data_IF_168409819599
#
_entry.id   IF_168409819599
#
_cell.length_a   1.000
_cell.length_b   1.000
_cell.length_c   1.000
_cell.angle_alpha   90.00
_cell.angle_beta   90.00
_cell.angle_gamma   90.00
#
_symmetry.space_group_name_H-M   'P 1'
#
loop_
_entity.id
_entity.type
_entity.pdbx_description
1 polymer ?
#
# COMPACT_ATOMS: atom_id res chain seq x y z
N UNK A 1 -27.23 31.23 13.02
CA UNK A 1 -28.39 30.94 12.23
C UNK A 1 -27.47 31.31 11.00
N UNK A 2 -27.31 30.14 9.68
CA UNK A 2 -26.42 30.65 8.54
C UNK A 2 -27.76 30.80 7.41
N UNK A 3 -27.90 31.66 6.03
CA UNK A 3 -28.74 32.27 5.81
C UNK A 3 -28.73 30.98 4.22
N UNK A 4 -30.27 30.62 4.58
CA UNK A 4 -31.13 30.22 3.23
C UNK A 4 -30.41 30.44 2.17
N UNK A 5 -29.65 29.67 1.06
CA UNK A 5 -29.31 30.00 -0.19
C UNK A 5 -30.69 29.68 -1.00
N UNK A 6 -31.00 30.63 -2.00
CA UNK A 6 -32.21 30.15 -2.61
C UNK A 6 -31.87 30.14 -4.07
N UNK A 7 -32.65 29.14 -4.54
CA UNK A 7 -31.77 28.22 -6.07
C UNK A 7 -32.26 28.88 -6.79
N UNK A 8 -30.66 29.58 -7.38
CA UNK A 8 -31.04 30.17 -8.34
C UNK A 8 -31.28 28.83 -9.83
N UNK A 9 -32.16 29.07 -10.76
CA UNK A 9 -32.36 28.03 -11.96
C UNK A 9 -31.47 27.95 -12.80
N UNK A 10 -30.90 26.66 -12.73
CA UNK A 10 -29.54 25.97 -13.48
C UNK A 10 -29.56 26.52 -14.38
N UNK A 11 -28.20 27.25 -15.28
CA UNK A 11 -27.92 27.43 -16.53
C UNK A 11 -28.38 26.11 -17.51
N UNK A 12 -28.83 24.81 -17.41
CA UNK A 12 -29.13 23.83 -17.86
C UNK A 12 -30.95 24.02 -18.24
N UNK A 13 -31.43 24.52 -17.32
CA UNK A 13 -32.87 25.28 -17.79
C UNK A 13 -33.19 26.16 -18.56
N UNK A 14 -32.40 27.11 -18.55
CA UNK A 14 -32.00 28.27 -19.22
C UNK A 14 -31.66 27.63 -20.91
N UNK A 15 -30.92 26.75 -21.12
CA UNK A 15 -30.16 26.55 -22.05
C UNK A 15 -31.51 25.65 -23.14
N UNK A 16 -32.00 24.69 -21.92
CA UNK A 16 -33.60 23.93 -22.86
C UNK A 16 -34.46 25.05 -22.97
N UNK A 17 -34.58 26.21 -22.49
CA UNK A 17 -35.82 27.03 -22.59
C UNK A 17 -35.04 28.02 -24.36
N UNK A 18 -33.69 28.01 -24.33
CA UNK A 18 -33.15 28.83 -25.58
C UNK A 18 -33.01 27.92 -26.87
N UNK A 19 -32.81 26.73 -26.49
CA UNK A 19 -32.92 25.65 -27.73
C UNK A 19 -34.48 25.03 -28.23
N UNK A 20 -35.42 25.41 -27.23
CA UNK A 20 -37.10 25.17 -27.40
C UNK A 20 -37.44 26.09 -27.88
N UNK A 21 -36.82 27.47 -27.68
CA UNK A 21 -37.17 29.08 -28.53
C UNK A 21 -36.96 29.01 -29.65
N UNK A 22 -35.69 28.49 -30.38
CA UNK A 22 -34.63 28.63 -31.56
C UNK A 22 -35.79 27.73 -32.74
N UNK A 23 -36.37 26.46 -31.72
CA UNK A 23 -37.20 25.65 -32.77
C UNK A 23 -38.33 25.28 -32.45
N UNK A 24 -39.15 26.48 -31.85
CA UNK A 24 -40.51 26.71 -31.57
C UNK A 24 -41.48 26.62 -33.08
N UNK A 25 -41.31 27.60 -33.87
CA UNK A 25 -41.77 27.73 -34.80
C UNK A 25 -41.77 26.75 -36.10
N UNK A 26 -40.76 25.57 -36.20
CA UNK A 26 -40.58 24.64 -36.90
C UNK A 26 -40.87 23.32 -36.85
N UNK A 27 -41.36 22.96 -35.73
CA UNK A 27 -41.74 21.36 -35.08
C UNK A 27 -43.35 21.32 -36.11
N UNK A 28 -43.66 21.86 -35.99
CA UNK A 28 -45.16 21.40 -36.95
C UNK A 28 -44.86 21.17 -38.59
N UNK A 29 -44.24 21.52 -38.92
CA UNK A 29 -43.94 21.01 -40.35
C UNK A 29 -43.02 19.64 -40.90
N UNK A 30 -43.84 18.72 -40.71
CA UNK A 30 -43.33 17.87 -40.94
C UNK A 30 -42.40 17.23 -42.16
N UNK A 31 -41.50 18.73 -42.62
CA UNK A 31 -40.40 18.01 -43.52
C UNK A 31 -39.10 17.51 -43.31
N UNK A 32 -38.68 16.62 -43.94
CA UNK A 32 -37.27 16.07 -43.67
C UNK A 32 -36.28 16.87 -43.59
N UNK A 33 -36.27 18.29 -44.69
CA UNK A 33 -35.17 19.04 -44.39
C UNK A 33 -35.46 20.44 -43.65
N UNK A 34 -36.47 20.28 -42.62
CA UNK A 34 -36.78 21.03 -41.77
C UNK A 34 -36.28 20.38 -40.31
N UNK A 35 -36.30 19.08 -40.38
CA UNK A 35 -36.28 17.85 -39.12
C UNK A 35 -34.78 17.93 -39.05
N UNK A 36 -33.85 17.65 -40.26
CA UNK A 36 -32.54 17.74 -40.30
C UNK A 36 -31.65 18.94 -39.61
N UNK A 37 -32.20 20.53 -40.36
CA UNK A 37 -32.30 21.69 -39.88
C UNK A 37 -31.77 21.41 -38.17
N UNK A 38 -33.27 21.53 -37.53
CA UNK A 38 -33.63 21.67 -36.26
C UNK A 38 -32.59 20.63 -35.51
N UNK A 39 -31.95 19.31 -36.28
CA UNK A 39 -31.20 18.66 -35.50
C UNK A 39 -29.60 19.25 -35.04
N UNK A 40 -29.40 19.76 -36.16
CA UNK A 40 -28.27 20.93 -36.92
C UNK A 40 -28.05 21.70 -35.40
N UNK A 41 -29.42 23.08 -35.78
CA UNK A 41 -29.45 23.93 -34.70
C UNK A 41 -29.43 23.01 -33.30
N UNK A 42 -30.07 22.35 -32.98
CA UNK A 42 -29.74 21.75 -31.27
C UNK A 42 -28.49 21.23 -31.31
N UNK A 43 -27.81 20.33 -32.09
CA UNK A 43 -26.34 20.01 -32.04
C UNK A 43 -25.46 20.96 -31.81
N UNK A 44 -25.62 22.22 -32.74
CA UNK A 44 -24.70 23.53 -32.65
C UNK A 44 -25.03 24.28 -31.07
N UNK A 45 -26.16 24.58 -30.48
CA UNK A 45 -26.24 25.20 -29.03
C UNK A 45 -25.82 23.78 -28.03
N UNK A 46 -25.69 22.87 -27.94
CA UNK A 46 -25.39 21.86 -27.07
C UNK A 46 -24.33 21.40 -26.98
N UNK A 47 -23.47 21.31 -27.85
CA UNK A 47 -22.23 20.99 -28.39
C UNK A 47 -20.72 21.65 -27.03
N UNK A 48 -20.97 23.15 -27.09
CA UNK A 48 -19.49 23.73 -26.00
C UNK A 48 -19.90 23.32 -24.65
N UNK A 49 -20.99 22.99 -24.32
CA UNK A 49 -21.45 22.45 -23.18
C UNK A 49 -21.54 21.05 -22.57
N UNK A 50 -21.83 20.53 -23.43
CA UNK A 50 -21.83 18.67 -23.30
C UNK A 50 -20.13 18.13 -22.84
N UNK A 51 -18.96 18.63 -24.17
CA UNK A 51 -17.77 18.50 -24.44
C UNK A 51 -17.29 19.25 -22.84
N UNK A 52 -17.37 20.38 -22.50
CA UNK A 52 -16.95 20.26 -20.70
C UNK A 52 -17.43 19.37 -20.14
N UNK A 53 -18.44 19.68 -20.13
CA UNK A 53 -18.99 18.23 -18.79
C UNK A 53 -18.66 17.10 -18.92
N UNK A 54 -18.50 16.75 -19.94
CA UNK A 54 -18.55 15.45 -20.25
C UNK A 54 -17.04 15.10 -20.03
N UNK A 55 -15.69 15.69 -20.06
CA UNK A 55 -14.22 16.01 -19.97
C UNK A 55 -14.33 15.84 -18.67
N UNK A 56 -14.78 16.96 -17.77
CA UNK A 56 -14.81 16.83 -16.40
C UNK A 56 -15.53 15.85 -15.61
N UNK A 57 -16.24 14.89 -15.97
CA UNK A 57 -17.00 13.59 -15.64
C UNK A 57 -15.82 12.50 -15.97
N UNK A 58 -14.96 12.73 -16.97
CA UNK A 58 -13.96 11.99 -17.74
C UNK A 58 -13.09 12.03 -16.40
N UNK A 59 -12.52 13.07 -16.04
CA UNK A 59 -11.35 13.52 -15.09
C UNK A 59 -11.29 13.07 -13.49
N UNK A 60 -12.58 13.37 -13.18
CA UNK A 60 -13.18 12.57 -11.92
C UNK A 60 -13.07 11.22 -12.02
N UNK A 61 -13.74 10.44 -13.14
CA UNK A 61 -14.17 9.06 -13.25
C UNK A 61 -12.01 8.65 -12.81
N UNK A 62 -11.11 9.21 -13.93
CA UNK A 62 -9.79 8.74 -13.72
C UNK A 62 -9.11 9.42 -12.22
N UNK A 63 -9.55 10.29 -11.13
CA UNK A 63 -9.11 10.57 -9.97
C UNK A 63 -9.70 9.43 -9.57
N UNK A 64 -10.76 9.12 -9.44
CA UNK A 64 -11.59 7.44 -9.30
C UNK A 64 -10.52 6.35 -8.99
N UNK A 65 -10.71 6.45 -10.01
CA UNK A 65 -9.87 5.09 -10.36
C UNK A 65 -8.23 5.29 -10.08
N UNK A 66 -7.68 5.97 -10.12
CA UNK A 66 -6.27 5.86 -9.65
C UNK A 66 -6.28 6.03 -8.07
N UNK A 67 -7.51 7.01 -7.31
CA UNK A 67 -7.34 6.10 -5.62
C UNK A 67 -7.96 5.17 -5.55
N UNK A 68 -8.58 4.15 -6.56
CA UNK A 68 -8.69 2.90 -6.03
C UNK A 68 -7.47 2.02 -6.26
N UNK A 69 -6.84 2.64 -7.16
CA UNK A 69 -5.91 1.96 -6.90
C UNK A 69 -4.53 2.33 -6.11
N UNK A 70 -4.58 3.13 -5.62
CA UNK A 70 -3.51 3.74 -4.30
C UNK A 70 -4.05 3.03 -3.43
N UNK A 71 -5.51 2.94 -2.94
CA UNK A 71 -6.50 1.88 -1.51
C UNK A 71 -5.57 0.52 -2.19
N UNK A 72 -5.85 -0.03 -3.39
CA UNK A 72 -5.45 -1.68 -3.50
C UNK A 72 -4.11 -2.01 -3.31
N UNK A 73 -3.26 -0.81 -3.71
CA UNK A 73 -1.67 -1.14 -3.78
C UNK A 73 -1.52 -0.90 -2.05
N UNK A 74 -2.31 0.12 -1.18
CA UNK A 74 -1.78 0.03 0.20
C UNK A 74 -2.69 -1.64 0.94
N UNK A 75 -3.44 -1.73 0.42
CA UNK A 75 -3.97 -3.25 1.35
C UNK A 75 -3.34 -4.21 0.81
N UNK A 76 -2.23 -4.07 -0.61
CA UNK A 76 -1.82 -5.72 -0.86
C UNK A 76 -0.21 -5.66 0.02
N UNK A 77 0.15 -4.52 0.03
CA UNK A 77 1.29 -4.13 0.95
C UNK A 77 0.88 -3.73 2.28
N UNK A 78 0.23 -4.07 3.04
CA UNK A 78 -0.32 -3.91 4.27
C UNK A 78 0.41 -4.82 5.40
N UNK A 79 1.51 -4.65 5.68
CA UNK A 79 2.38 -5.24 6.91
C UNK A 79 1.46 -6.08 7.77
N UNK A 80 1.80 -7.00 8.16
CA UNK A 80 1.28 -7.88 9.22
C UNK A 80 2.53 -8.03 10.16
N UNK A 81 2.37 -7.78 11.35
CA UNK A 81 2.84 -7.63 12.93
C UNK A 81 2.23 -8.75 13.37
N UNK A 82 3.17 -9.82 13.60
CA UNK A 82 2.95 -11.10 14.39
C UNK A 82 3.39 -10.82 15.54
N UNK A 83 3.59 -10.55 17.35
CA UNK A 83 3.63 -10.10 18.18
C UNK A 83 3.77 -11.25 18.74
N UNK A 84 4.73 -11.93 19.55
CA UNK A 84 5.08 -13.05 20.39
C UNK A 84 4.24 -12.82 21.49
N UNK A 85 3.49 -13.76 22.37
CA UNK A 85 2.65 -14.12 22.60
C UNK A 85 2.59 -13.51 24.73
N UNK A 86 4.09 -13.23 24.44
CA UNK A 86 4.78 -12.38 25.92
C UNK A 86 4.99 -10.83 26.04
N UNK A 87 5.08 -10.42 24.87
CA UNK A 87 5.35 -8.89 24.59
C UNK A 87 4.01 -7.56 24.56
N UNK A 88 4.30 -6.99 25.64
CA UNK A 88 3.48 -5.97 25.99
C UNK A 88 3.17 -5.47 24.67
N UNK A 89 2.06 -5.33 24.06
CA UNK A 89 1.77 -4.57 23.05
C UNK A 89 1.80 -2.63 22.94
N UNK A 90 1.92 -2.09 23.96
CA UNK A 90 2.15 -1.09 23.68
C UNK A 90 3.72 -0.60 23.83
N UNK A 91 4.52 -1.30 24.01
CA UNK A 91 5.85 -1.45 24.21
C UNK A 91 6.21 -1.72 22.42
N UNK A 92 5.96 -2.14 22.18
CA UNK A 92 6.08 -2.76 20.04
C UNK A 92 5.56 -1.22 19.38
N UNK A 93 6.22 -0.51 18.54
CA UNK A 93 5.78 0.22 17.68
C UNK A 93 4.98 0.14 16.36
N UNK A 94 3.79 0.24 16.40
CA UNK A 94 2.84 0.22 15.36
C UNK A 94 3.44 0.68 13.62
N UNK A 95 3.43 -1.06 13.23
CA UNK A 95 4.23 -0.83 11.48
C UNK A 95 2.95 0.37 11.33
N UNK A 96 1.80 0.56 10.90
CA UNK A 96 0.74 0.88 10.41
C UNK A 96 1.03 2.65 11.02
N UNK A 97 1.10 2.80 12.33
CA UNK A 97 1.47 4.22 12.18
C UNK A 97 3.09 4.66 11.75
N UNK A 98 4.33 3.57 12.01
CA UNK A 98 5.31 3.82 10.68
C UNK A 98 5.33 4.03 9.87
N UNK A 99 4.18 3.79 8.70
CA UNK A 99 3.97 3.82 7.40
C UNK A 99 2.72 5.35 7.51
N UNK A 100 1.90 5.89 8.24
CA UNK A 100 1.41 6.89 8.45
C UNK A 100 0.12 6.29 8.24
N UNK A 101 -0.55 4.98 8.03
CA UNK A 101 -1.59 4.85 7.63
C UNK A 101 -2.66 3.75 8.74
N UNK A 102 -2.13 4.48 9.58
CA UNK A 102 -3.20 4.33 11.42
C UNK A 102 -3.98 4.45 11.79
N UNK A 103 -5.59 4.00 11.44
CA UNK A 103 -6.48 4.97 11.81
C UNK A 103 -6.85 4.56 13.31
N UNK A 104 -6.19 4.04 13.92
CA UNK A 104 -6.61 3.85 15.38
C UNK A 104 -6.05 4.40 15.74
N UNK A 105 -5.77 5.67 15.93
CA UNK A 105 -4.99 7.04 16.64
C UNK A 105 -4.63 6.38 18.46
N UNK A 106 -4.92 7.44 19.17
CA UNK A 106 -4.24 6.97 20.53
C UNK A 106 -4.66 5.11 20.90
N UNK A 107 -5.78 5.21 20.35
CA UNK A 107 -6.52 3.87 20.87
C UNK A 107 -5.64 2.72 20.29
N UNK A 108 -4.57 2.95 19.32
CA UNK A 108 -3.69 1.68 18.72
C UNK A 108 -3.45 0.91 19.83
N UNK A 109 -3.49 -0.84 19.85
CA UNK A 109 -2.82 -1.96 20.29
C UNK A 109 -1.37 -1.67 20.59
N UNK A 110 -0.80 -1.07 19.67
CA UNK A 110 0.49 -0.58 19.77
C UNK A 110 1.20 0.80 19.90
N UNK A 111 2.09 1.13 19.93
CA UNK A 111 2.94 2.14 20.14
C UNK A 111 2.97 3.20 18.90
N UNK A 112 2.44 4.14 18.78
CA UNK A 112 2.53 5.32 18.21
C UNK A 112 4.32 6.23 18.47
N UNK A 113 4.30 5.77 19.64
CA UNK A 113 6.04 6.80 19.71
C UNK A 113 6.96 6.39 18.81
N UNK A 114 7.88 6.80 17.86
CA UNK A 114 9.02 6.88 17.09
C UNK A 114 10.05 6.69 17.84
N UNK A 115 9.96 7.14 19.32
CA UNK A 115 11.52 6.55 20.20
C UNK A 115 11.86 5.43 20.40
N UNK A 116 10.74 4.50 20.59
CA UNK A 116 10.98 2.77 20.73
C UNK A 116 11.62 2.22 19.76
N UNK A 117 11.48 2.46 18.27
CA UNK A 117 12.53 2.47 17.18
C UNK A 117 13.42 2.03 16.97
N UNK A 118 13.73 3.61 18.12
CA UNK A 118 15.46 3.80 18.31
C UNK A 118 16.11 3.06 19.26
N UNK A 119 15.64 2.64 20.49
CA UNK A 119 15.92 1.70 21.27
C UNK A 119 16.50 0.39 20.48
N UNK A 120 16.03 0.23 19.13
CA UNK A 120 16.35 -1.79 18.89
C UNK A 120 17.99 -1.24 17.36
N UNK A 121 18.56 0.21 17.84
CA UNK A 121 19.64 1.03 16.73
C UNK A 121 20.96 -0.03 16.98
N UNK A 122 20.87 -0.92 16.42
CA UNK A 122 22.33 -0.89 15.25
C UNK A 122 23.16 -2.03 16.82
N UNK A 123 23.18 -3.36 17.11
CA UNK A 123 24.14 -4.07 17.29
C UNK A 123 25.32 -3.89 15.62
N UNK A 124 26.25 -3.92 15.84
CA UNK A 124 26.48 -3.35 14.07
C UNK A 124 27.19 -4.39 14.10
N UNK A 125 26.69 -4.76 12.41
CA UNK A 125 27.16 -6.27 11.98
C UNK A 125 28.55 -6.52 11.90
N UNK A 126 29.28 -5.83 12.06
CA UNK A 126 30.62 -5.74 11.98
C UNK A 126 31.58 -5.75 13.04
N UNK A 127 30.95 -6.03 14.13
CA UNK A 127 31.03 -6.12 16.04
C UNK A 127 31.12 -7.44 16.31
N UNK A 128 31.55 -8.19 15.08
CA UNK A 128 32.00 -9.59 15.61
C UNK A 128 32.37 -9.84 16.67
N UNK A 129 32.18 -10.09 17.47
CA UNK A 129 32.98 -10.93 19.01
C UNK A 129 33.72 -12.03 18.75
N UNK A 130 34.26 -11.99 17.05
CA UNK A 130 35.01 -13.41 16.50
C UNK A 130 36.10 -13.36 17.01
N UNK A 131 36.92 -12.60 17.37
CA UNK A 131 38.36 -12.40 17.90
C UNK A 131 38.25 -13.67 18.97
N UNK A 132 37.25 -14.01 19.62
CA UNK A 132 37.51 -15.03 20.71
C UNK A 132 37.19 -16.33 20.41
N UNK A 133 36.69 -16.50 19.38
CA UNK A 133 36.78 -18.32 18.85
C UNK A 133 37.51 -18.47 17.59
N UNK A 134 38.48 -17.94 18.24
CA UNK A 134 40.03 -18.52 17.29
C UNK A 134 40.34 -20.19 17.83
N UNK A 135 40.38 -21.17 17.17
CA UNK A 135 40.42 -22.43 16.73
C UNK A 135 42.17 -22.69 18.40
N UNK A 136 42.77 -21.72 18.52
CA UNK A 136 44.04 -21.73 19.24
C UNK A 136 43.57 -21.54 21.16
N UNK A 137 42.16 -20.74 21.12
CA UNK A 137 41.39 -20.79 22.31
C UNK A 137 40.21 -21.43 22.75
N UNK A 138 40.52 -22.63 22.07
CA UNK A 138 39.73 -24.32 22.51
C UNK A 138 40.46 -25.18 23.33
N UNK A 139 39.81 -25.05 24.34
CA UNK A 139 40.05 -26.00 25.59
C UNK A 139 39.69 -27.69 25.19
N UNK A 140 40.63 -28.52 25.77
CA UNK A 140 40.29 -30.27 25.06
C UNK A 140 38.57 -30.47 25.51
N UNK A 141 37.87 -30.16 26.71
CA UNK A 141 36.60 -30.04 26.66
C UNK A 141 35.58 -29.78 25.17
N UNK A 142 35.82 -28.60 24.86
CA UNK A 142 34.87 -28.05 23.63
C UNK A 142 35.85 -28.70 22.25
N UNK A 143 36.88 -29.42 22.38
CA UNK A 143 37.13 -29.53 21.40
C UNK A 143 36.71 -31.39 21.06
N UNK A 144 37.00 -32.14 21.81
CA UNK A 144 36.24 -33.54 22.71
C UNK A 144 34.47 -33.55 22.02
N UNK A 145 33.52 -32.26 22.84
CA UNK A 145 32.29 -32.03 22.21
C UNK A 145 32.32 -31.64 20.31
N UNK A 146 33.40 -31.18 20.02
CA UNK A 146 33.47 -30.81 18.18
C UNK A 146 33.54 -32.29 17.91
N UNK A 147 35.15 -32.81 17.92
CA UNK A 147 35.13 -34.57 17.67
C UNK A 147 33.67 -35.27 17.86
N UNK A 148 33.50 -35.36 19.27
CA UNK A 148 31.80 -36.34 19.19
C UNK A 148 30.78 -35.85 18.34
N UNK A 149 30.80 -34.22 17.75
CA UNK A 149 29.56 -34.03 17.65
C UNK A 149 29.22 -34.46 15.73
N UNK A 150 31.36 -34.39 15.39
CA UNK A 150 31.66 -34.26 13.93
C UNK A 150 31.60 -35.91 13.76
N UNK A 151 32.34 -37.05 14.65
CA UNK A 151 32.59 -38.53 14.53
C UNK A 151 31.22 -39.13 15.29
N UNK A 152 30.31 -38.70 16.07
CA UNK A 152 29.30 -39.13 16.64
C UNK A 152 28.23 -39.72 15.32
N UNK A 153 28.01 -38.92 14.24
CA UNK A 153 26.83 -39.66 13.71
C UNK A 153 27.57 -40.34 12.62
N UNK A 154 29.17 -40.19 11.99
CA UNK A 154 29.79 -40.95 10.95
C UNK A 154 30.35 -41.99 10.63
N UNK A 155 30.47 -42.55 12.48
CA UNK A 155 31.56 -43.60 12.45
C UNK A 155 30.23 -44.03 13.74
N UNK A 156 29.42 -44.43 13.76
CA UNK A 156 28.28 -45.59 14.64
C UNK A 156 27.97 -46.75 13.53
N UNK A 157 29.16 -47.45 13.88
CA UNK A 157 29.47 -48.95 13.34
C UNK A 157 30.55 -49.32 12.71
N UNK A 158 31.91 -48.59 12.52
CA UNK A 158 33.34 -48.43 12.22
C UNK A 158 34.14 -49.14 13.76
N UNK A 159 34.96 -49.77 13.76
CA UNK A 159 35.62 -49.96 14.79
C UNK A 159 36.66 -49.36 15.36
N UNK A 160 37.50 -49.00 16.05
CA UNK A 160 38.03 -47.99 16.42
C UNK A 160 39.35 -48.15 15.80
N UNK A 161 39.73 -47.31 14.81
CA UNK A 161 41.26 -47.34 13.98
C UNK A 161 42.10 -46.64 15.09
N UNK A 162 42.94 -47.48 15.44
CA UNK A 162 44.40 -47.75 16.51
C UNK A 162 45.45 -46.81 15.05
N UNK A 163 45.71 -45.96 15.78
CA UNK A 163 46.85 -45.16 14.90
C UNK A 163 47.88 -45.56 15.59
N UNK A 164 48.40 -46.42 14.59
CA UNK A 164 49.84 -47.27 15.26
C UNK A 164 51.49 -46.31 14.67
N UNK A 165 51.61 -45.09 15.61
CA UNK A 165 52.80 -44.39 14.94
C UNK A 165 54.03 -45.40 15.12
N UNK A 166 54.35 -45.90 14.14
CA UNK A 166 55.50 -46.70 13.91
C UNK A 166 56.81 -45.82 14.80
N UNK A 167 57.16 -46.58 15.75
CA UNK A 167 58.46 -46.34 16.64
C UNK A 167 59.39 -46.17 15.67
N UNK A 168 60.06 -44.84 16.34
CA UNK A 168 61.50 -44.74 15.14
C UNK A 168 62.60 -45.65 15.05
#
# INVERSE_FOLDING_TARGET
MPPKKKDAPSKKTEQKQKAKDKTFGLKNKKGNKQQKFIQQVQKQVLTPHQKASQELAAQQKKKEDEAKKKAELNNLFRPVQTVSKGADPKSVLCAFFKQGNCGKGAKCKFSHDLTIDKKTEKRSLYADDKAEDAMDAWDQEKLEDVVNKKHGSKNKGLPPTTICIPSV
#
